data_IF_526646599373
#
_entry.id   IF_526646599373
#
_cell.length_a   1.000
_cell.length_b   1.000
_cell.length_c   1.000
_cell.angle_alpha   90.00
_cell.angle_beta   90.00
_cell.angle_gamma   90.00
#
_symmetry.space_group_name_H-M   'P 1'
#
loop_
_entity.id
_entity.type
_entity.pdbx_description
1 polymer ?
#
# COMPACT_ATOMS: atom_id res chain seq x y z
N UNK A 1 18.26 -23.96 -14.93
CA UNK A 1 16.75 -24.94 -14.79
C UNK A 1 15.89 -23.75 -14.32
N UNK A 2 14.82 -23.24 -15.01
CA UNK A 2 14.63 -22.88 -16.65
C UNK A 2 13.53 -21.34 -16.63
N UNK A 3 14.11 -20.06 -16.64
CA UNK A 3 13.69 -19.25 -17.83
C UNK A 3 12.71 -19.42 -18.63
N UNK A 4 11.64 -20.06 -17.79
CA UNK A 4 10.21 -20.15 -18.77
C UNK A 4 9.06 -19.68 -18.11
N UNK A 5 8.80 -18.97 -16.94
CA UNK A 5 7.64 -18.40 -15.81
C UNK A 5 7.86 -17.02 -16.70
N UNK A 6 8.12 -16.27 -17.18
CA UNK A 6 7.54 -14.42 -17.51
C UNK A 6 6.74 -14.66 -18.64
N UNK A 7 6.71 -15.73 -20.10
CA UNK A 7 6.16 -15.50 -20.63
C UNK A 7 4.48 -15.57 -21.04
N UNK A 8 4.00 -16.04 -19.46
CA UNK A 8 2.64 -16.34 -19.54
C UNK A 8 1.54 -14.87 -19.54
N UNK A 9 2.02 -13.71 -18.82
CA UNK A 9 1.24 -12.77 -18.16
C UNK A 9 0.64 -11.68 -19.04
N UNK A 10 1.46 -11.69 -20.69
CA UNK A 10 1.76 -10.24 -21.39
C UNK A 10 -0.20 -10.37 -22.39
N UNK A 11 -0.81 -11.18 -22.27
CA UNK A 11 -1.62 -11.18 -23.26
C UNK A 11 -2.63 -11.13 -23.23
N UNK A 12 -3.31 -10.25 -21.70
CA UNK A 12 -4.57 -10.01 -21.19
C UNK A 12 -5.19 -8.84 -20.49
N UNK A 13 -4.59 -7.64 -21.00
CA UNK A 13 -4.66 -6.31 -20.59
C UNK A 13 -4.44 -4.96 -21.40
N UNK A 14 -5.35 -4.73 -22.63
CA UNK A 14 -5.15 -4.17 -23.91
C UNK A 14 -5.04 -2.68 -22.49
N UNK A 15 -4.46 -1.68 -22.99
CA UNK A 15 -4.36 -0.11 -22.97
C UNK A 15 -4.71 0.26 -21.62
N UNK A 16 -3.58 0.11 -20.90
CA UNK A 16 -3.49 0.71 -19.75
C UNK A 16 -2.41 1.25 -19.74
N UNK A 17 -1.52 2.50 -20.58
CA UNK A 17 -0.25 3.31 -20.30
C UNK A 17 -0.46 4.20 -18.74
N UNK A 18 0.52 3.63 -18.14
CA UNK A 18 1.30 4.15 -17.12
C UNK A 18 2.41 4.08 -16.39
N UNK A 19 3.64 4.81 -16.55
CA UNK A 19 4.80 5.69 -17.17
C UNK A 19 5.60 5.28 -15.62
N UNK A 20 5.10 4.77 -14.58
CA UNK A 20 5.52 4.98 -13.30
C UNK A 20 5.73 4.45 -12.06
N UNK A 21 6.65 3.92 -11.17
CA UNK A 21 7.12 2.56 -10.73
C UNK A 21 6.51 1.88 -10.14
N UNK A 22 4.56 2.43 -9.71
CA UNK A 22 3.81 1.39 -8.74
C UNK A 22 2.55 1.48 -9.53
N UNK A 23 2.25 -0.33 -9.51
CA UNK A 23 1.59 -0.75 -10.82
C UNK A 23 0.18 -0.33 -9.99
N UNK A 24 -1.31 0.31 -10.58
CA UNK A 24 -2.80 0.13 -9.80
C UNK A 24 -3.04 -1.02 -9.98
N UNK A 25 -3.78 -1.49 -8.82
CA UNK A 25 -4.39 -2.82 -8.74
C UNK A 25 -6.02 -2.86 -8.19
N UNK A 26 -6.94 -3.56 -9.25
CA UNK A 26 -8.01 -3.41 -9.24
C UNK A 26 -8.45 -4.76 -8.03
N UNK A 27 -9.22 -3.72 -6.75
CA UNK A 27 -9.52 -5.04 -6.17
C UNK A 27 -11.33 -5.24 -6.47
N UNK A 28 -11.76 -6.31 -6.53
CA UNK A 28 -12.91 -6.67 -7.07
C UNK A 28 -14.71 -6.19 -6.85
N UNK A 29 -15.18 -6.45 -7.68
CA UNK A 29 -16.74 -6.03 -8.36
C UNK A 29 -17.65 -5.27 -7.26
N UNK A 30 -17.11 -4.83 -5.56
CA UNK A 30 -17.57 -3.53 -5.06
C UNK A 30 -17.09 -2.25 -5.12
N UNK A 31 -17.35 -1.44 -6.12
CA UNK A 31 -17.43 -0.09 -5.93
C UNK A 31 -16.10 0.55 -5.64
N UNK A 32 -14.98 1.21 -5.85
CA UNK A 32 -14.29 2.40 -5.80
C UNK A 32 -14.01 2.64 -4.83
N UNK A 33 -12.46 2.63 -4.02
CA UNK A 33 -11.69 3.15 -3.50
C UNK A 33 -10.27 2.20 -3.91
N UNK A 34 -9.39 2.78 -5.09
CA UNK A 34 -8.46 2.61 -5.47
C UNK A 34 -7.67 3.64 -4.28
N UNK A 35 -6.81 2.95 -3.42
CA UNK A 35 -6.29 3.67 -2.02
C UNK A 35 -4.65 3.79 -2.91
N UNK A 36 -4.53 5.37 -3.07
CA UNK A 36 -3.10 5.60 -2.97
C UNK A 36 -1.88 5.99 -1.76
N UNK A 37 -1.12 5.87 -1.80
CA UNK A 37 -0.71 7.36 -0.66
C UNK A 37 -1.06 8.49 -0.61
N UNK A 38 -1.09 9.07 -1.93
CA UNK A 38 -1.59 10.60 -2.08
C UNK A 38 -3.34 11.00 -1.70
N UNK A 39 -3.97 10.01 -2.09
CA UNK A 39 -5.46 9.87 -1.36
C UNK A 39 -5.41 10.01 0.26
N UNK A 40 -4.63 9.28 0.81
CA UNK A 40 -4.50 8.86 2.27
C UNK A 40 -4.08 9.56 3.09
N UNK A 41 -2.76 10.63 2.50
CA UNK A 41 -2.20 11.90 2.17
C UNK A 41 -3.24 12.90 2.64
N UNK A 42 -4.26 13.00 1.65
CA UNK A 42 -4.97 13.90 1.65
C UNK A 42 -6.43 13.58 2.73
N UNK A 43 -6.51 12.63 2.76
CA UNK A 43 -7.58 12.25 3.95
C UNK A 43 -7.06 12.52 5.24
N UNK A 44 -5.88 12.29 5.79
CA UNK A 44 -5.29 12.80 6.68
C UNK A 44 -5.19 13.95 6.74
N UNK A 45 -4.77 15.18 5.61
CA UNK A 45 -4.94 17.00 5.45
C UNK A 45 -6.60 16.90 5.50
N UNK A 46 -7.27 16.21 5.30
CA UNK A 46 -8.67 16.55 5.18
C UNK A 46 -9.16 16.46 6.83
N UNK A 47 -8.77 15.41 7.68
CA UNK A 47 -9.14 15.50 8.84
C UNK A 47 -8.15 16.29 9.81
N UNK A 48 -7.07 16.45 9.53
CA UNK A 48 -5.57 17.70 10.18
C UNK A 48 -5.01 18.33 9.24
N UNK A 49 -5.14 19.67 9.40
CA UNK A 49 -4.42 20.64 8.54
C UNK A 49 -2.87 20.58 8.58
N UNK A 50 -2.65 20.47 10.15
CA UNK A 50 -1.38 20.24 10.19
C UNK A 50 -0.80 18.51 10.16
N UNK A 51 -1.54 18.05 9.51
CA UNK A 51 -0.82 16.50 9.44
C UNK A 51 0.45 16.46 9.60
N UNK A 52 1.23 15.49 9.53
CA UNK A 52 2.97 14.93 9.03
C UNK A 52 2.85 14.27 8.10
N UNK A 53 2.52 14.65 6.90
CA UNK A 53 2.49 13.50 5.86
C UNK A 53 4.07 12.88 5.40
N UNK A 54 5.39 13.66 6.19
CA UNK A 54 6.22 13.01 5.79
C UNK A 54 6.42 11.88 6.87
N UNK A 55 6.10 11.94 8.41
CA UNK A 55 5.87 10.91 9.06
C UNK A 55 5.35 9.87 8.03
N UNK A 56 4.12 9.89 7.28
CA UNK A 56 3.33 8.89 6.63
C UNK A 56 4.05 8.19 5.38
N UNK A 57 4.52 9.15 4.94
CA UNK A 57 5.52 8.59 3.96
C UNK A 57 6.18 7.89 3.61
N UNK A 58 7.40 8.09 5.35
CA UNK A 58 8.42 7.92 5.61
C UNK A 58 8.17 6.13 5.95
N UNK A 59 6.71 5.70 7.01
CA UNK A 59 6.18 4.94 6.90
C UNK A 59 5.54 3.67 5.69
N UNK A 60 4.75 4.53 4.92
CA UNK A 60 4.40 4.29 3.61
C UNK A 60 5.82 2.96 2.93
N UNK A 61 6.59 4.24 2.96
CA UNK A 61 7.78 3.85 1.83
C UNK A 61 8.31 2.45 2.75
N UNK A 62 8.97 2.72 3.96
CA UNK A 62 9.37 1.58 5.08
C UNK A 62 8.66 0.11 4.62
N UNK A 63 7.48 -0.04 5.11
CA UNK A 63 6.59 -0.86 4.92
C UNK A 63 6.29 -1.35 3.36
N UNK A 64 6.49 -0.53 2.36
CA UNK A 64 6.46 -0.80 0.77
C UNK A 64 7.87 -2.01 1.04
N UNK A 65 8.73 -1.61 1.68
CA UNK A 65 10.03 -2.12 0.97
C UNK A 65 10.24 -3.10 1.93
N UNK A 66 9.94 -3.35 3.12
CA UNK A 66 10.00 -4.40 3.63
C UNK A 66 9.16 -5.34 3.25
N UNK A 67 8.17 -5.24 2.52
CA UNK A 67 6.84 -6.18 2.21
C UNK A 67 7.41 -6.62 0.47
N UNK A 68 8.24 -6.31 -0.22
CA UNK A 68 8.42 -6.46 -1.36
C UNK A 68 8.79 -7.63 -1.57
N UNK A 69 8.24 -7.86 -2.61
CA UNK A 69 7.91 -9.74 -3.37
C UNK A 69 7.03 -10.30 -2.26
N UNK A 70 6.61 -9.63 -1.41
CA UNK A 70 5.14 -10.80 -0.83
C UNK A 70 4.15 -10.60 -1.46
N UNK A 71 3.18 -12.03 -1.57
CA UNK A 71 1.91 -11.25 -2.36
C UNK A 71 1.05 -12.19 -1.58
N UNK A 72 0.06 -11.50 -1.52
CA UNK A 72 -1.26 -12.02 -0.45
C UNK A 72 -1.72 -13.29 -1.13
N UNK A 73 -2.84 -13.74 -0.37
CA UNK A 73 -3.87 -14.86 -0.99
C UNK A 73 -4.13 -14.89 -2.23
N UNK A 74 -4.88 -13.83 -1.80
CA UNK A 74 -5.49 -12.88 -3.52
C UNK A 74 -4.82 -12.49 -4.76
N UNK A 75 -3.40 -13.32 -4.47
CA UNK A 75 -2.13 -12.51 -5.68
C UNK A 75 -1.88 -11.08 -5.63
N UNK A 76 -2.40 -10.16 -5.01
CA UNK A 76 -2.09 -9.21 -5.02
C UNK A 76 -0.67 -8.32 -4.09
N UNK A 77 -0.15 -7.57 -4.88
CA UNK A 77 1.12 -6.78 -3.54
C UNK A 77 0.91 -7.09 -2.12
N UNK A 78 1.61 -7.37 -0.93
CA UNK A 78 1.46 -7.65 0.45
C UNK A 78 0.98 -6.20 0.65
N UNK A 79 1.90 -4.86 0.47
CA UNK A 79 2.01 -3.01 0.64
C UNK A 79 0.30 -2.68 0.40
N UNK A 80 -0.83 -3.64 -0.46
CA UNK A 80 -2.32 -2.87 0.04
C UNK A 80 -2.41 -3.12 1.08
N UNK A 81 -2.59 -4.27 1.53
CA UNK A 81 -3.25 -4.48 3.07
C UNK A 81 -3.16 -3.31 4.19
N UNK A 82 -1.55 -3.16 4.55
CA UNK A 82 -1.35 -1.85 5.43
C UNK A 82 -1.86 -0.47 5.10
N UNK A 83 -2.19 -0.11 3.69
CA UNK A 83 -2.72 1.10 3.19
C UNK A 83 -4.04 1.03 3.21
N UNK A 84 -4.80 0.16 3.00
CA UNK A 84 -6.00 -0.18 3.19
C UNK A 84 -6.96 0.62 5.01
N UNK A 85 -5.90 -0.70 5.69
CA UNK A 85 -5.87 -0.22 7.11
C UNK A 85 -6.01 1.24 7.58
N UNK A 86 -4.35 1.59 7.14
CA UNK A 86 -4.41 3.20 7.09
C UNK A 86 -5.35 4.45 6.70
N UNK A 87 -5.87 3.49 5.74
CA UNK A 87 -6.82 4.50 5.40
C UNK A 87 -8.40 4.31 6.44
N UNK A 88 -8.63 3.51 6.64
CA UNK A 88 -9.80 3.40 7.52
C UNK A 88 -8.94 3.71 9.08
N UNK A 89 -8.21 4.04 9.56
CA UNK A 89 -7.40 4.57 10.99
C UNK A 89 -7.34 6.10 10.44
N UNK A 90 -7.91 6.89 8.98
CA UNK A 90 -7.76 7.83 8.70
C UNK A 90 -9.00 8.63 8.68
N UNK A 91 -9.89 7.50 8.01
CA UNK A 91 -11.30 7.60 8.08
C UNK A 91 -11.91 7.83 9.73
N UNK A 92 -11.58 7.24 10.58
CA UNK A 92 -11.84 7.66 11.72
C UNK A 92 -11.19 8.77 12.39
N UNK A 93 -10.67 9.59 11.33
CA UNK A 93 -9.81 10.93 11.81
C UNK A 93 -8.63 11.28 13.64
N UNK A 94 -7.88 9.85 13.31
CA UNK A 94 -7.06 9.39 14.16
C UNK A 94 -5.72 10.15 14.02
N UNK A 95 -5.18 10.79 14.69
CA UNK A 95 -3.21 11.29 14.63
C UNK A 95 -2.38 10.43 13.86
N UNK A 96 -1.41 11.17 13.26
CA UNK A 96 -0.66 10.91 12.16
C UNK A 96 -0.19 9.71 12.96
N UNK A 97 0.67 9.42 14.12
CA UNK A 97 0.77 8.14 14.73
C UNK A 97 -0.16 6.76 14.66
N UNK A 98 -1.39 7.27 14.94
CA UNK A 98 -2.28 5.90 14.89
C UNK A 98 -2.28 5.75 13.06
N UNK A 99 -2.54 6.85 12.02
CA UNK A 99 -2.28 6.25 10.60
C UNK A 99 -1.00 5.75 10.32
N UNK A 100 0.34 6.05 10.79
CA UNK A 100 1.78 5.62 10.43
C UNK A 100 1.87 4.29 11.16
N UNK A 101 0.97 3.81 12.13
CA UNK A 101 1.08 2.56 13.18
C UNK A 101 0.24 1.64 12.29
N UNK A 102 -0.54 1.87 11.30
CA UNK A 102 -1.49 1.12 10.78
C UNK A 102 -0.79 0.53 9.27
N UNK A 103 0.24 1.70 8.90
CA UNK A 103 1.17 1.59 7.95
C UNK A 103 1.82 0.36 8.12
N UNK A 104 2.68 0.78 9.31
CA UNK A 104 3.81 -0.31 9.93
C UNK A 104 3.53 -1.67 10.58
N UNK A 105 1.78 -1.89 10.96
CA UNK A 105 1.53 -3.21 11.88
C UNK A 105 2.06 -4.35 11.84
N UNK A 106 1.78 -5.32 10.27
CA UNK A 106 2.36 -6.33 10.44
C UNK A 106 4.12 -6.24 9.44
N UNK A 107 4.71 -5.50 10.04
CA UNK A 107 6.15 -5.15 9.25
C UNK A 107 6.71 -6.01 10.33
N UNK A 108 6.50 -6.03 11.30
CA UNK A 108 7.44 -6.47 12.70
C UNK A 108 6.92 -8.06 12.26
N UNK A 109 5.57 -8.91 12.40
CA UNK A 109 4.78 -9.91 12.06
C UNK A 109 5.42 -10.93 11.17
N UNK A 110 5.58 -10.22 9.64
CA UNK A 110 5.55 -10.86 8.51
C UNK A 110 6.73 -10.59 7.94
N UNK A 111 7.87 -9.73 8.22
CA UNK A 111 9.05 -9.14 7.58
C UNK A 111 10.45 -10.02 8.94
N UNK A 112 11.67 -9.65 7.46
CA UNK A 112 12.28 -9.77 8.96
C UNK A 112 13.06 -8.49 9.80
N UNK A 113 12.42 -7.39 10.02
CA UNK A 113 12.21 -6.08 10.59
C UNK A 113 12.06 -6.73 11.97
N UNK A 114 13.39 -5.85 12.99
CA UNK A 114 13.02 -6.04 14.38
C UNK A 114 12.34 -4.89 14.98
N UNK A 115 11.88 -5.05 16.71
CA UNK A 115 11.96 -3.56 16.89
C UNK A 115 12.65 -2.80 17.30
N UNK A 116 14.15 -3.08 17.63
CA UNK A 116 15.17 -2.58 18.31
C UNK A 116 16.04 -1.32 16.78
#
# INVERSE_FOLDING_TARGET
MREETVAVCLTLVGNASYDGPYRLYPIGEKGLLMISFDKLADMARAANPQSNTDLLRRAYDFSVAEHAGQTRHSGEPYATHPLEVASLVAEMRLDDVAIAAGLLHDVVEDTLTSID
#
